data_IF_959279478591
#
_entry.id   IF_959279478591
#
_cell.length_a   1.000
_cell.length_b   1.000
_cell.length_c   1.000
_cell.angle_alpha   90.00
_cell.angle_beta   90.00
_cell.angle_gamma   90.00
#
_symmetry.space_group_name_H-M   'P 1'
#
loop_
_entity.id
_entity.type
_entity.pdbx_description
1 polymer ?
#
# COMPACT_ATOMS: atom_id res chain seq x y z
N UNK A 1 -2.54 8.30 30.88
CA UNK A 1 -2.67 8.17 29.54
C UNK A 1 -1.61 7.43 28.97
N UNK A 2 0.19 7.38 29.24
CA UNK A 2 0.92 6.83 28.44
C UNK A 2 1.29 5.73 29.90
N UNK A 3 0.54 4.86 31.07
CA UNK A 3 1.44 3.93 31.70
C UNK A 3 1.37 2.61 30.63
N UNK A 4 0.90 2.74 29.34
CA UNK A 4 1.22 1.66 28.03
C UNK A 4 1.92 1.10 27.59
N UNK A 5 2.87 2.23 26.89
CA UNK A 5 4.04 2.39 26.40
C UNK A 5 5.53 2.12 26.87
N UNK A 6 5.29 2.62 28.34
CA UNK A 6 6.65 3.18 29.21
C UNK A 6 6.68 2.02 30.67
N UNK A 7 5.96 1.24 30.52
CA UNK A 7 5.51 0.34 31.97
C UNK A 7 5.97 0.62 32.98
N UNK A 8 5.85 2.07 33.29
CA UNK A 8 6.03 2.36 35.01
C UNK A 8 4.44 2.46 35.21
N UNK A 9 4.23 2.47 36.80
CA UNK A 9 3.23 3.16 37.34
C UNK A 9 3.40 4.78 37.97
N UNK A 10 2.45 5.38 36.97
CA UNK A 10 3.15 6.68 36.57
C UNK A 10 2.08 8.19 37.43
N UNK A 11 1.95 8.40 38.32
CA UNK A 11 1.65 9.97 39.02
C UNK A 11 2.46 10.93 38.59
N UNK A 12 3.75 10.76 37.90
CA UNK A 12 4.56 11.87 37.71
C UNK A 12 4.70 12.27 36.68
N UNK A 13 4.11 11.78 35.10
CA UNK A 13 4.98 11.87 34.06
C UNK A 13 3.51 12.92 33.43
N UNK A 14 2.35 12.87 33.84
CA UNK A 14 1.58 14.15 33.66
C UNK A 14 2.34 15.68 34.06
N UNK A 15 3.19 15.92 34.80
CA UNK A 15 3.77 17.07 34.99
C UNK A 15 4.98 17.35 34.15
N UNK A 16 5.83 16.23 33.51
CA UNK A 16 6.99 16.32 32.67
C UNK A 16 6.74 16.16 30.93
N UNK A 17 5.75 15.69 30.29
CA UNK A 17 5.32 15.93 29.30
C UNK A 17 4.89 17.07 29.05
N UNK A 18 5.73 17.54 27.81
CA UNK A 18 5.12 18.91 26.78
C UNK A 18 4.32 18.09 25.73
N UNK A 19 3.60 19.22 25.65
CA UNK A 19 2.74 19.06 24.28
C UNK A 19 0.99 17.60 24.50
N UNK A 20 1.09 17.49 25.53
CA UNK A 20 0.21 16.10 25.80
C UNK A 20 -1.19 16.29 24.91
N UNK A 21 -1.51 17.68 24.44
CA UNK A 21 -2.72 18.12 24.22
C UNK A 21 -2.62 17.33 23.01
N UNK A 22 -1.45 17.77 22.09
CA UNK A 22 -1.10 17.69 20.45
C UNK A 22 -1.16 15.77 20.69
N UNK A 23 -0.50 15.18 21.24
CA UNK A 23 -0.44 13.54 21.60
C UNK A 23 -1.85 13.40 21.59
N UNK A 24 -2.80 13.86 22.68
CA UNK A 24 -3.50 12.99 22.30
C UNK A 24 -5.12 13.32 20.66
N UNK A 25 -4.55 14.40 20.28
CA UNK A 25 -5.58 14.76 19.10
C UNK A 25 -4.82 13.66 17.97
N UNK A 26 -3.09 13.25 18.05
CA UNK A 26 -2.61 12.34 17.09
C UNK A 26 -2.62 10.59 17.69
N UNK A 27 -3.27 10.35 18.44
CA UNK A 27 -3.88 9.04 19.15
C UNK A 27 -5.20 8.84 18.56
N UNK A 28 -6.04 10.10 18.61
CA UNK A 28 -7.53 10.42 18.21
C UNK A 28 -7.49 9.76 16.76
N UNK A 29 -6.20 10.49 16.20
CA UNK A 29 -6.18 10.24 14.59
C UNK A 29 -5.69 8.80 14.05
N UNK A 30 -5.00 8.13 15.14
CA UNK A 30 -4.41 6.88 14.57
C UNK A 30 -5.98 5.77 14.72
N UNK A 31 -6.58 6.00 15.83
CA UNK A 31 -7.86 5.28 16.09
C UNK A 31 -8.58 5.53 14.99
N UNK A 32 -8.77 6.63 14.75
CA UNK A 32 -9.64 7.06 13.38
C UNK A 32 -9.03 6.02 12.03
N UNK A 33 -8.18 6.26 12.05
CA UNK A 33 -7.29 5.86 10.89
C UNK A 33 -7.68 4.45 10.71
N UNK A 34 -7.63 3.60 11.64
CA UNK A 34 -7.62 2.44 11.82
C UNK A 34 -9.01 1.63 12.00
N UNK A 35 -9.57 2.06 12.35
CA UNK A 35 -11.26 2.34 12.63
C UNK A 35 -12.38 2.15 11.46
N UNK A 36 -11.70 2.95 10.40
CA UNK A 36 -11.80 2.98 9.26
C UNK A 36 -12.22 1.74 8.09
N UNK A 37 -11.63 0.34 8.58
CA UNK A 37 -11.18 -0.60 8.18
C UNK A 37 -10.94 -0.37 6.35
N UNK A 38 -10.28 0.23 5.68
CA UNK A 38 -10.38 0.89 4.26
C UNK A 38 -8.51 1.01 4.19
N UNK A 39 -8.60 0.39 3.13
CA UNK A 39 -6.52 0.71 2.85
C UNK A 39 -6.33 2.15 2.70
N UNK A 40 -7.27 3.39 2.73
CA UNK A 40 -6.96 4.35 2.94
C UNK A 40 -6.69 4.66 4.68
N UNK A 41 -7.87 4.51 5.20
CA UNK A 41 -7.61 4.38 6.51
C UNK A 41 -6.48 3.65 7.70
N UNK A 42 -6.30 2.29 6.60
CA UNK A 42 -4.97 1.83 7.92
C UNK A 42 -3.92 2.99 7.04
N UNK A 43 -3.62 3.23 6.10
CA UNK A 43 -2.64 3.94 5.54
C UNK A 43 -2.61 5.58 6.36
N UNK A 44 -3.90 6.59 6.26
CA UNK A 44 -3.91 7.39 7.64
C UNK A 44 -3.68 6.88 8.62
N UNK A 45 -3.80 5.91 9.37
CA UNK A 45 -3.72 5.45 11.11
C UNK A 45 -1.90 4.71 10.92
N UNK A 46 -1.65 4.61 10.14
CA UNK A 46 -0.02 4.38 9.92
C UNK A 46 0.59 5.27 9.93
N UNK A 47 0.10 6.11 9.29
CA UNK A 47 0.54 8.08 9.16
C UNK A 47 0.94 8.37 10.47
N UNK A 48 -0.56 8.13 10.96
CA UNK A 48 -0.54 8.82 11.99
C UNK A 48 0.38 8.29 13.40
N UNK A 49 0.17 7.01 13.39
CA UNK A 49 1.09 6.43 14.09
C UNK A 49 2.68 6.85 13.96
N UNK A 50 3.17 7.05 13.12
CA UNK A 50 4.70 7.54 12.76
C UNK A 50 4.98 8.92 13.02
N UNK A 51 3.63 9.68 12.37
CA UNK A 51 3.93 11.37 13.11
C UNK A 51 4.04 11.17 14.91
N UNK A 52 3.10 10.55 15.37
CA UNK A 52 2.83 10.36 17.07
C UNK A 52 4.48 9.75 17.41
N UNK A 53 5.09 8.46 16.93
CA UNK A 53 6.47 8.08 17.06
C UNK A 53 7.38 9.29 17.19
N UNK A 54 7.79 10.21 16.04
CA UNK A 54 8.54 11.05 16.07
C UNK A 54 8.16 12.37 16.66
N UNK A 55 6.91 12.54 17.41
CA UNK A 55 7.12 13.64 18.45
C UNK A 55 7.08 13.33 19.72
N UNK A 56 7.31 11.59 20.36
CA UNK A 56 7.45 11.02 21.78
C UNK A 56 9.02 11.52 22.03
N UNK A 57 10.14 11.98 21.56
CA UNK A 57 11.34 11.82 21.72
C UNK A 57 11.04 13.75 22.49
N UNK A 58 10.90 14.31 21.55
CA UNK A 58 10.26 15.90 22.19
C UNK A 58 9.77 15.70 23.66
N UNK A 59 8.59 15.06 23.34
CA UNK A 59 7.66 15.37 24.29
C UNK A 59 7.90 15.08 25.78
N UNK A 60 8.98 13.62 25.76
CA UNK A 60 9.43 13.03 27.19
C UNK A 60 10.55 13.70 27.55
N UNK A 61 11.55 14.69 26.78
CA UNK A 61 12.52 15.14 27.01
C UNK A 61 12.74 15.23 28.37
N UNK A 62 12.18 15.90 29.03
CA UNK A 62 12.47 16.22 30.30
C UNK A 62 11.67 16.08 31.55
N UNK A 63 11.46 14.42 31.33
CA UNK A 63 11.15 12.96 31.86
C UNK A 63 12.25 12.31 32.25
N UNK A 64 12.37 12.93 33.38
CA UNK A 64 13.73 12.32 33.76
C UNK A 64 13.94 10.50 34.09
N UNK A 65 12.44 9.92 34.52
CA UNK A 65 12.19 8.63 34.28
C UNK A 65 12.25 7.79 32.83
N UNK A 66 12.47 8.59 32.13
CA UNK A 66 11.39 7.92 30.84
C UNK A 66 12.89 7.81 30.51
N UNK A 67 13.40 6.85 29.84
CA UNK A 67 14.49 6.56 29.60
C UNK A 67 14.07 5.80 28.15
N UNK A 68 13.92 6.53 26.51
CA UNK A 68 13.94 6.19 25.45
C UNK A 68 15.55 6.53 25.03
N UNK A 69 15.22 5.41 23.62
CA UNK A 69 16.24 5.89 22.54
C UNK A 69 15.61 6.35 21.58
N UNK A 70 15.98 7.71 21.09
CA UNK A 70 15.66 8.88 20.26
C UNK A 70 15.62 7.91 19.11
N UNK A 71 17.09 7.34 18.61
CA UNK A 71 17.35 6.81 17.43
C UNK A 71 16.71 5.78 16.93
N UNK A 72 16.19 4.96 18.12
CA UNK A 72 15.58 4.02 17.91
C UNK A 72 13.96 4.21 17.39
N UNK A 73 13.51 5.19 17.93
CA UNK A 73 12.02 5.84 18.03
C UNK A 73 11.76 6.21 16.62
N UNK A 74 13.02 7.11 15.86
CA UNK A 74 12.89 7.76 14.82
C UNK A 74 13.37 6.53 13.52
N UNK A 75 13.92 5.56 13.93
CA UNK A 75 14.00 4.05 13.06
C UNK A 75 12.36 3.76 13.23
N UNK A 76 11.74 3.20 14.21
CA UNK A 76 10.96 2.69 14.11
C UNK A 76 9.76 3.55 13.34
N UNK A 77 9.39 4.56 13.33
CA UNK A 77 8.77 5.89 12.64
C UNK A 77 9.05 5.87 11.07
N UNK A 78 10.36 5.54 10.57
CA UNK A 78 10.41 5.78 9.16
C UNK A 78 10.48 4.39 8.74
N UNK A 79 10.48 3.20 9.50
CA UNK A 79 9.88 2.12 8.64
C UNK A 79 7.97 1.77 8.83
N UNK A 80 7.71 2.76 9.56
CA UNK A 80 6.47 2.41 9.42
C UNK A 80 5.13 3.24 8.30
N UNK A 81 6.50 4.74 8.61
CA UNK A 81 5.71 5.79 7.48
C UNK A 81 5.79 5.13 5.94
N UNK A 82 6.90 4.99 5.49
CA UNK A 82 7.06 4.13 4.45
C UNK A 82 7.37 2.36 4.46
N UNK A 83 6.35 1.74 4.85
CA UNK A 83 6.40 0.65 4.55
C UNK A 83 6.50 -0.14 3.70
N UNK A 84 8.10 -0.95 3.07
CA UNK A 84 8.23 -1.89 2.28
C UNK A 84 6.90 -2.56 1.63
N UNK A 85 6.45 -2.95 2.15
CA UNK A 85 5.30 -3.80 2.08
C UNK A 85 3.70 -3.62 3.21
N UNK A 86 2.86 -3.31 2.44
CA UNK A 86 1.68 -3.48 3.13
C UNK A 86 -0.02 -4.11 2.66
N UNK A 87 -0.33 -5.16 2.92
CA UNK A 87 -1.14 -5.90 2.12
C UNK A 87 -2.47 -5.97 3.33
N UNK A 88 -3.65 -5.63 2.83
CA UNK A 88 -4.92 -5.09 3.41
C UNK A 88 -5.86 -6.28 2.96
N UNK A 89 -6.32 -6.87 3.83
CA UNK A 89 -7.46 -8.12 3.68
C UNK A 89 -8.55 -7.58 4.40
N UNK A 90 -9.42 -6.83 4.54
CA UNK A 90 -9.95 -6.18 5.35
C UNK A 90 -11.09 -7.36 6.20
N UNK A 91 -10.68 -6.94 7.59
CA UNK A 91 -11.54 -8.10 8.12
C UNK A 91 -10.68 -9.25 8.40
N UNK A 92 -9.43 -9.36 8.12
CA UNK A 92 -8.54 -10.74 7.62
C UNK A 92 -6.83 -10.63 8.61
N UNK A 93 -6.50 -9.77 7.49
CA UNK A 93 -5.27 -9.69 7.31
C UNK A 93 -5.01 -8.09 7.45
N UNK A 94 -3.80 -7.62 7.87
CA UNK A 94 -3.48 -6.32 7.53
C UNK A 94 -1.70 -6.92 8.10
N UNK A 95 -0.34 -6.83 7.23
CA UNK A 95 0.43 -7.38 7.05
C UNK A 95 1.06 -5.80 6.62
N UNK A 96 2.26 -5.52 7.51
CA UNK A 96 3.61 -4.51 7.06
C UNK A 96 4.89 -5.27 7.26
N UNK A 97 5.46 -5.10 6.22
CA UNK A 97 6.70 -5.91 6.37
C UNK A 97 6.40 -7.11 6.75
N UNK A 98 5.74 -7.73 6.09
CA UNK A 98 5.76 -9.21 6.43
C UNK A 98 5.41 -9.91 7.37
N UNK A 99 4.55 -8.79 8.67
CA UNK A 99 4.21 -8.96 9.97
C UNK A 99 2.58 -8.81 9.90
N UNK A 100 2.19 -9.95 10.32
CA UNK A 100 0.79 -9.65 10.01
C UNK A 100 0.25 -8.37 11.66
N UNK A 101 -0.75 -7.46 11.61
CA UNK A 101 -0.61 -6.99 13.17
C UNK A 101 -1.83 -6.55 13.03
N UNK A 102 -3.28 -7.71 12.15
CA UNK A 102 -4.35 -7.04 12.53
C UNK A 102 -5.04 -7.64 13.93
N UNK A 103 -4.27 -8.26 14.36
CA UNK A 103 -4.46 -8.76 15.92
C UNK A 103 -4.57 -7.81 16.93
N UNK A 104 -3.06 -6.95 16.60
CA UNK A 104 -2.78 -6.03 17.59
C UNK A 104 -3.59 -4.98 17.36
N UNK A 105 -3.76 -4.42 15.92
CA UNK A 105 -4.63 -3.20 15.74
C UNK A 105 -6.18 -3.75 16.18
N UNK A 106 -6.43 -4.81 16.19
CA UNK A 106 -7.91 -4.66 16.75
C UNK A 106 -8.15 -4.54 18.31
N UNK A 107 -7.05 -5.13 18.50
CA UNK A 107 -6.55 -5.60 20.49
C UNK A 107 -6.58 -3.79 20.55
N UNK A 108 -5.54 -2.94 20.04
CA UNK A 108 -5.88 -1.49 20.12
C UNK A 108 -7.46 -0.33 20.10
N UNK A 109 -7.95 -0.93 18.92
CA UNK A 109 -9.14 -0.46 19.08
C UNK A 109 -9.97 -1.13 19.83
N UNK A 110 -9.94 -2.14 21.01
CA UNK A 110 -10.69 -3.01 21.26
C UNK A 110 -10.51 -2.14 22.97
N UNK A 111 -8.75 -1.82 23.18
CA UNK A 111 -9.08 -1.16 24.15
C UNK A 111 -9.27 0.47 23.85
N UNK A 112 -8.91 1.20 22.90
CA UNK A 112 -9.30 2.60 22.75
C UNK A 112 -11.24 2.60 23.36
N UNK A 113 -12.02 1.60 22.54
CA UNK A 113 -13.23 2.13 22.63
C UNK A 113 -13.54 2.24 24.26
N UNK A 114 -12.95 0.99 24.99
CA UNK A 114 -13.22 0.92 26.42
C UNK A 114 -12.61 1.59 27.12
N UNK A 115 -11.82 2.58 26.45
CA UNK A 115 -11.02 3.60 27.62
C UNK A 115 -9.61 3.49 28.27
N UNK A 116 -9.38 2.33 27.64
CA UNK A 116 -8.03 1.59 28.12
C UNK A 116 -6.92 2.12 27.38
N UNK A 117 -6.69 3.18 27.68
CA UNK A 117 -5.37 3.71 26.75
C UNK A 117 -3.99 3.51 26.78
N UNK A 118 -4.13 2.67 28.50
CA UNK A 118 -2.50 1.59 28.61
C UNK A 118 -2.77 0.56 28.03
N UNK A 119 -3.80 -0.44 27.53
CA UNK A 119 -3.75 -1.70 26.35
C UNK A 119 -3.83 -1.14 25.20
N UNK A 120 -4.41 0.23 24.66
CA UNK A 120 -4.17 0.54 23.75
C UNK A 120 -2.84 1.05 23.04
N UNK A 121 -1.82 1.55 23.74
CA UNK A 121 -0.51 2.12 23.79
C UNK A 121 0.39 0.85 23.41
N UNK A 122 0.12 -0.24 24.15
CA UNK A 122 0.44 -1.70 24.64
C UNK A 122 0.34 -2.40 23.10
N UNK A 123 -0.96 -2.37 22.85
CA UNK A 123 -0.81 -3.47 21.64
C UNK A 123 -0.36 -2.83 20.19
N UNK A 124 -0.31 -1.18 19.84
CA UNK A 124 0.48 -1.24 19.17
C UNK A 124 2.58 -0.65 19.11
N UNK A 125 2.53 -0.63 20.81
CA UNK A 125 3.74 -0.77 21.00
C UNK A 125 3.97 -2.10 20.57
N UNK A 126 3.67 -3.00 20.88
CA UNK A 126 3.98 -4.36 20.32
C UNK A 126 4.00 -4.42 18.70
N UNK A 127 2.95 -4.15 18.28
CA UNK A 127 2.65 -4.23 16.91
C UNK A 127 3.43 -3.92 15.92
N UNK A 128 4.44 -2.70 16.38
CA UNK A 128 5.57 -2.18 16.02
C UNK A 128 7.11 -2.42 16.43
N UNK A 129 7.43 -2.60 17.88
CA UNK A 129 8.60 -3.96 18.02
C UNK A 129 8.31 -4.79 17.00
N UNK A 130 7.39 -5.55 16.72
CA UNK A 130 7.14 -7.12 16.10
C UNK A 130 7.53 -6.68 14.73
N UNK A 131 6.90 -5.21 13.87
CA UNK A 131 7.49 -4.95 12.65
C UNK A 131 8.83 -4.89 12.40
N UNK A 132 9.68 -4.03 13.73
CA UNK A 132 10.87 -3.40 13.62
C UNK A 132 11.91 -4.46 13.63
N UNK A 133 11.58 -5.42 14.84
CA UNK A 133 12.56 -7.00 15.36
C UNK A 133 12.80 -7.55 13.41
N UNK A 134 11.58 -7.48 12.59
CA UNK A 134 11.27 -8.22 11.30
C UNK A 134 11.74 -7.52 10.47
N UNK A 135 11.50 -6.08 10.50
CA UNK A 135 12.04 -5.51 9.46
C UNK A 135 13.62 -5.27 9.95
N UNK A 136 14.26 -6.52 8.86
CA UNK A 136 14.41 -6.29 7.38
C UNK A 136 14.41 -7.47 6.62
N UNK A 137 13.24 -8.19 6.55
CA UNK A 137 12.68 -9.00 5.65
C UNK A 137 13.02 -8.55 3.96
N UNK A 138 14.06 -8.47 3.58
CA UNK A 138 13.97 -8.55 2.24
C UNK A 138 12.76 -9.54 1.64
N UNK A 139 12.00 -9.17 1.28
CA UNK A 139 10.62 -10.17 0.53
C UNK A 139 11.41 -10.42 -0.95
N UNK A 140 12.14 -11.37 -0.99
CA UNK A 140 12.31 -12.22 -2.21
C UNK A 140 10.97 -12.87 -2.22
N UNK A 141 9.77 -12.16 -2.49
CA UNK A 141 8.64 -13.33 -2.76
C UNK A 141 8.51 -11.91 -3.99
N UNK A 142 9.07 -12.17 -5.04
CA UNK A 142 8.51 -12.04 -6.62
C UNK A 142 7.19 -12.51 -6.73
N UNK A 143 6.17 -12.63 -6.35
CA UNK A 143 4.61 -13.52 -6.54
C UNK A 143 5.32 -13.54 -7.99
N UNK A 144 5.65 -14.48 -8.54
CA UNK A 144 5.86 -15.08 -9.90
C UNK A 144 4.43 -14.47 -11.10
N UNK A 145 3.46 -14.56 -10.36
CA UNK A 145 2.01 -14.53 -11.32
C UNK A 145 2.26 -12.72 -10.79
N UNK A 146 2.02 -12.33 -10.58
CA UNK A 146 1.67 -10.87 -10.53
C UNK A 146 2.78 -10.46 -11.21
N UNK A 147 4.57 -10.19 -11.48
CA UNK A 147 5.51 -10.12 -12.03
C UNK A 147 4.67 -10.75 -13.71
N UNK A 148 4.63 -11.93 -13.75
CA UNK A 148 4.02 -12.60 -15.22
C UNK A 148 2.77 -10.65 -15.49
N UNK A 149 1.90 -11.05 -14.94
CA UNK A 149 0.69 -10.14 -14.89
C UNK A 149 0.71 -8.67 -15.43
N UNK A 150 1.84 -8.00 -14.93
CA UNK A 150 2.49 -6.61 -14.78
C UNK A 150 3.32 -6.55 -16.32
N UNK A 151 4.11 -7.97 -16.40
CA UNK A 151 5.06 -7.89 -17.57
C UNK A 151 4.11 -8.17 -18.94
N UNK A 152 2.65 -8.52 -18.67
CA UNK A 152 2.12 -8.68 -20.02
C UNK A 152 0.79 -7.32 -20.04
N UNK A 153 0.88 -6.63 -18.91
CA UNK A 153 0.17 -5.62 -18.90
C UNK A 153 0.83 -4.44 -19.62
N UNK A 154 1.86 -4.54 -18.71
CA UNK A 154 3.33 -3.22 -19.68
C UNK A 154 3.81 -3.70 -21.05
N UNK A 155 3.20 -4.75 -21.16
CA UNK A 155 3.42 -4.97 -22.74
C UNK A 155 2.75 -5.19 -23.76
N UNK A 156 1.28 -5.11 -23.47
CA UNK A 156 0.28 -4.25 -24.34
C UNK A 156 0.24 -3.09 -24.41
N UNK A 157 0.59 -2.22 -23.20
CA UNK A 157 1.01 -0.54 -23.23
C UNK A 157 2.31 -0.29 -24.08
N UNK A 158 3.18 -1.06 -24.59
CA UNK A 158 4.26 -0.76 -24.88
C UNK A 158 4.62 -1.62 -26.09
N UNK A 159 4.33 -1.33 -27.19
CA UNK A 159 5.08 -1.63 -28.12
C UNK A 159 6.16 -0.99 -28.65
N UNK A 160 6.83 -0.83 -28.04
CA UNK A 160 8.89 0.05 -27.66
C UNK A 160 9.54 -0.37 -27.22
N UNK A 161 10.65 -0.44 -28.09
CA UNK A 161 12.03 -1.25 -28.05
C UNK A 161 13.16 -0.28 -26.75
N UNK A 162 12.28 0.32 -26.10
CA UNK A 162 13.72 1.01 -25.14
C UNK A 162 12.79 1.24 -23.43
N UNK A 163 11.58 0.47 -23.73
CA UNK A 163 10.78 0.26 -22.35
C UNK A 163 12.19 -0.58 -21.30
N UNK A 164 12.69 -0.20 -20.27
CA UNK A 164 14.23 -1.37 -19.72
C UNK A 164 13.11 -1.57 -18.71
N UNK A 165 12.39 -2.77 -19.38
CA UNK A 165 11.58 -3.85 -18.07
C UNK A 165 11.83 -3.63 -16.73
N UNK A 166 13.50 -3.86 -16.80
CA UNK A 166 14.60 -4.27 -15.67
C UNK A 166 14.39 -3.39 -14.79
N UNK A 167 14.80 -1.30 -15.16
CA UNK A 167 14.68 -0.44 -14.34
C UNK A 167 13.47 -0.05 -13.99
N UNK A 168 12.17 -0.82 -14.88
CA UNK A 168 10.85 -0.24 -14.50
C UNK A 168 10.49 -0.90 -13.45
N UNK A 169 10.90 -2.25 -13.15
CA UNK A 169 10.86 -3.90 -12.52
C UNK A 169 11.63 -3.31 -11.34
N UNK A 170 13.15 -2.86 -11.33
CA UNK A 170 13.44 -2.19 -9.74
C UNK A 170 13.06 -0.87 -9.69
N UNK A 171 12.01 -0.37 -10.02
CA UNK A 171 10.93 0.76 -9.41
C UNK A 171 9.97 0.26 -9.25
N UNK A 172 9.14 -0.68 -9.47
CA UNK A 172 8.30 -1.33 -9.48
C UNK A 172 8.38 -2.31 -7.88
N UNK A 173 8.90 -2.90 -7.95
CA UNK A 173 10.14 -3.88 -7.07
C UNK A 173 9.98 -2.80 -5.51
N UNK A 174 10.27 -1.12 -6.39
CA UNK A 174 10.38 -0.18 -4.66
C UNK A 174 9.54 0.36 -4.74
N UNK A 175 8.14 0.15 -5.64
CA UNK A 175 6.66 1.53 -4.96
C UNK A 175 6.05 -0.70 -4.24
N UNK A 176 7.11 -1.44 -3.88
CA UNK A 176 6.62 -3.32 -3.17
C UNK A 176 5.14 -3.25 -3.60
N UNK A 177 4.48 -4.06 -2.46
CA UNK A 177 2.94 -4.88 -2.68
C UNK A 177 1.88 -3.92 -2.61
N UNK A 178 1.77 -2.64 -3.32
CA UNK A 178 1.18 -1.52 -2.64
C UNK A 178 0.22 -1.15 -4.62
N UNK A 179 0.94 -2.12 -5.67
CA UNK A 179 0.35 -2.30 -6.67
C UNK A 179 0.35 -3.76 -6.93
N UNK A 180 1.30 -4.53 -6.35
CA UNK A 180 0.59 -5.59 -6.31
C UNK A 180 -0.27 -6.54 -5.93
N UNK A 181 -0.26 -6.14 -4.13
CA UNK A 181 -1.69 -6.72 -3.49
C UNK A 181 -2.68 -6.18 -3.96
N UNK A 182 -3.86 -5.11 -4.29
CA UNK A 182 -4.69 -4.91 -4.65
C UNK A 182 -5.11 -5.52 -6.26
N UNK A 183 -4.29 -5.29 -6.83
CA UNK A 183 -4.17 -5.90 -8.34
C UNK A 183 -3.99 -7.34 -7.77
N UNK A 184 -3.55 -8.14 -7.36
CA UNK A 184 -3.60 -9.37 -7.18
C UNK A 184 -4.64 -10.41 -6.68
N UNK A 185 -5.22 -9.78 -5.55
CA UNK A 185 -6.68 -10.04 -5.45
C UNK A 185 -7.39 -10.32 -6.46
N UNK A 186 -7.54 -9.14 -7.32
CA UNK A 186 -8.72 -8.89 -8.81
C UNK A 186 -8.26 -9.59 -9.87
N UNK A 187 -7.36 -10.00 -9.69
CA UNK A 187 -6.31 -10.81 -10.74
C UNK A 187 -7.09 -12.33 -10.51
N UNK A 188 -6.77 -12.89 -9.48
CA UNK A 188 -7.86 -13.93 -8.93
C UNK A 188 -8.96 -13.93 -9.26
N UNK A 189 -9.40 -12.75 -9.14
CA UNK A 189 -11.06 -13.22 -9.23
C UNK A 189 -11.34 -13.49 -11.07
N UNK A 190 -10.64 -12.34 -11.53
CA UNK A 190 -10.50 -13.24 -13.35
C UNK A 190 -9.96 -14.22 -13.36
N UNK A 191 -9.16 -14.71 -12.63
CA UNK A 191 -8.76 -16.64 -13.55
C UNK A 191 -9.34 -17.26 -12.89
N UNK A 192 -10.31 -17.31 -11.76
CA UNK A 192 -11.45 -18.10 -11.25
C UNK A 192 -12.51 -18.11 -11.76
N UNK A 193 -12.70 -17.69 -12.78
CA UNK A 193 -13.67 -17.32 -13.98
C UNK A 193 -15.02 -17.43 -13.49
N UNK A 194 -15.54 -16.98 -12.30
CA UNK A 194 -16.96 -16.94 -11.56
C UNK A 194 -17.30 -15.54 -11.98
N UNK A 195 -18.77 -15.71 -12.28
CA UNK A 195 -19.46 -14.40 -12.14
C UNK A 195 -18.94 -13.85 -13.83
N UNK A 196 -19.97 -12.42 -13.72
CA UNK A 196 -19.35 -11.15 -14.54
C UNK A 196 -18.14 -10.67 -15.19
N UNK A 197 -17.49 -11.51 -16.12
CA UNK A 197 -16.06 -11.12 -16.58
C UNK A 197 -16.00 -10.10 -16.82
N UNK A 198 -16.85 -8.93 -17.70
CA UNK A 198 -16.49 -7.77 -17.92
C UNK A 198 -17.02 -7.19 -16.64
N UNK A 199 -17.31 -7.00 -15.53
CA UNK A 199 -17.67 -6.42 -13.88
C UNK A 199 -16.07 -6.96 -13.16
N UNK A 200 -15.51 -7.70 -13.27
CA UNK A 200 -14.47 -8.39 -13.20
C UNK A 200 -13.19 -8.03 -13.77
N UNK A 201 -13.43 -7.56 -14.67
CA UNK A 201 -12.55 -6.51 -15.60
C UNK A 201 -12.37 -5.13 -15.38
N UNK A 202 -13.64 -4.89 -15.21
CA UNK A 202 -14.04 -3.05 -14.98
C UNK A 202 -13.31 -3.01 -13.24
N UNK A 203 -13.52 -3.66 -12.22
CA UNK A 203 -13.28 -3.61 -11.21
C UNK A 203 -11.50 -3.78 -10.95
N UNK A 204 -10.73 -4.28 -12.13
CA UNK A 204 -9.45 -4.84 -12.29
C UNK A 204 -8.54 -3.52 -12.73
N UNK A 205 -8.93 -3.05 -13.70
CA UNK A 205 -8.63 -1.49 -14.13
C UNK A 205 -8.66 -0.84 -13.24
N UNK A 206 -9.98 -0.37 -12.47
CA UNK A 206 -10.65 0.49 -11.24
C UNK A 206 -8.85 0.36 -10.01
N UNK A 207 -9.14 -0.62 -10.02
CA UNK A 207 -7.46 -1.20 -9.08
C UNK A 207 -6.64 -0.84 -9.21
N UNK A 208 -6.34 -0.97 -10.85
CA UNK A 208 -4.66 -0.89 -11.34
C UNK A 208 -4.61 0.41 -10.97
N UNK A 209 -5.43 0.97 -11.60
CA UNK A 209 -5.70 2.25 -12.05
C UNK A 209 -5.21 3.33 -10.47
N UNK A 210 -6.03 2.91 -9.36
CA UNK A 210 -5.99 3.26 -8.17
C UNK A 210 -4.23 2.96 -7.35
N UNK A 211 -4.20 1.75 -7.67
CA UNK A 211 -2.66 1.78 -7.46
C UNK A 211 -1.53 2.18 -8.11
N UNK A 212 -1.79 2.53 -9.84
CA UNK A 212 -0.54 3.63 -10.47
C UNK A 212 -0.30 5.00 -9.41
N UNK A 213 -2.08 5.64 -8.82
CA UNK A 213 -2.09 7.13 -8.60
C UNK A 213 -1.35 7.09 -7.45
N UNK A 214 -1.81 5.84 -6.63
CA UNK A 214 -1.02 6.09 -5.67
C UNK A 214 0.67 5.92 -5.16
N UNK A 215 0.76 5.26 -6.33
CA UNK A 215 2.45 4.90 -6.47
C UNK A 215 3.04 5.85 -6.96
N UNK A 216 2.38 6.48 -8.29
CA UNK A 216 2.75 7.89 -8.44
C UNK A 216 3.95 9.23 -7.83
N UNK A 217 2.43 9.09 -6.49
CA UNK A 217 2.57 10.25 -5.54
C UNK A 217 3.84 9.69 -4.64
N UNK A 218 4.40 8.51 -4.63
CA UNK A 218 5.13 8.33 -3.53
C UNK A 218 6.47 8.27 -4.23
N UNK A 219 6.34 8.14 -5.43
CA UNK A 219 7.90 8.00 -6.26
C UNK A 219 8.22 9.57 -6.49
N UNK A 220 7.55 10.60 -6.36
CA UNK A 220 8.30 12.10 -6.42
C UNK A 220 8.70 12.51 -4.95
N UNK A 221 9.56 11.82 -4.24
CA UNK A 221 10.30 12.44 -3.26
C UNK A 221 11.33 13.17 -3.61
N UNK A 222 11.41 14.37 -3.03
CA UNK A 222 12.75 15.64 -2.92
C UNK A 222 13.97 14.83 -2.97
N UNK A 223 13.91 13.56 -2.42
CA UNK A 223 15.48 12.94 -2.05
C UNK A 223 15.72 11.57 -2.36
N UNK A 224 14.83 11.06 -3.50
CA UNK A 224 14.66 10.01 -4.42
C UNK A 224 14.80 9.40 -5.70
N UNK A 225 13.78 11.11 -6.49
CA UNK A 225 13.59 11.28 -7.94
C UNK A 225 13.99 10.16 -8.57
N UNK A 226 12.82 9.28 -8.26
CA UNK A 226 12.96 7.97 -9.24
C UNK A 226 12.06 8.33 -10.01
N UNK A 227 10.61 9.38 -10.46
CA UNK A 227 10.65 9.54 -11.72
C UNK A 227 10.17 11.61 -11.51
N UNK A 228 9.89 12.26 -12.53
CA UNK A 228 9.37 13.61 -12.56
C UNK A 228 8.15 13.75 -11.96
N UNK A 229 8.30 15.17 -11.82
CA UNK A 229 6.97 15.44 -11.81
C UNK A 229 5.50 15.22 -13.24
N UNK A 230 6.59 15.72 -13.99
CA UNK A 230 5.58 15.24 -15.68
C UNK A 230 5.13 13.93 -15.40
N UNK A 231 6.18 13.08 -15.46
CA UNK A 231 5.92 11.28 -15.45
C UNK A 231 4.82 11.66 -14.22
N UNK A 232 4.95 11.70 -13.18
CA UNK A 232 3.71 11.68 -12.31
C UNK A 232 2.42 12.19 -12.73
N UNK A 233 1.92 13.28 -13.27
CA UNK A 233 1.02 14.11 -13.99
C UNK A 233 0.70 13.00 -14.80
N UNK A 234 1.42 12.29 -15.77
CA UNK A 234 1.04 11.42 -16.91
C UNK A 234 0.38 10.19 -16.39
N UNK A 235 1.09 9.49 -15.35
CA UNK A 235 0.69 8.32 -14.51
C UNK A 235 -0.60 8.92 -13.84
N UNK A 236 -0.87 9.85 -13.41
CA UNK A 236 -1.94 10.37 -12.71
C UNK A 236 -3.20 10.42 -13.87
N UNK A 237 -2.57 11.02 -14.62
CA UNK A 237 -3.87 11.23 -15.95
C UNK A 237 -4.37 9.43 -16.19
N UNK A 238 -3.10 9.10 -17.02
CA UNK A 238 -3.67 7.58 -17.28
C UNK A 238 -4.38 6.53 -16.17
N UNK A 239 -3.94 7.27 -14.45
CA UNK A 239 -4.88 6.48 -13.58
C UNK A 239 -6.23 6.77 -14.13
N UNK A 240 -6.44 8.17 -13.95
CA UNK A 240 -7.85 8.55 -14.10
C UNK A 240 -8.40 9.00 -15.16
N UNK A 241 -7.95 7.82 -16.54
CA UNK A 241 -8.87 7.75 -17.38
C UNK A 241 -9.18 6.19 -17.22
N UNK A 242 -8.26 5.54 -17.10
CA UNK A 242 -8.61 4.08 -16.39
C UNK A 242 -9.62 3.40 -15.64
N UNK A 243 -9.61 4.80 -14.68
CA UNK A 243 -10.56 4.26 -13.12
C UNK A 243 -11.91 4.98 -13.81
N UNK A 244 -12.52 5.42 -14.62
CA UNK A 244 -12.98 5.78 -15.54
C UNK A 244 -13.53 5.36 -16.30
N UNK A 245 -13.26 4.41 -16.97
CA UNK A 245 -13.24 3.51 -18.24
C UNK A 245 -14.81 2.55 -18.10
N UNK A 246 -14.91 2.59 -19.81
CA UNK A 246 -15.88 1.47 -19.91
C UNK A 246 -15.65 0.87 -20.63
N UNK A 247 -15.50 -0.23 -20.28
CA UNK A 247 -15.27 -1.84 -21.01
C UNK A 247 -16.69 -1.97 -21.72
N UNK A 248 -16.59 -1.77 -23.69
CA UNK A 248 -17.37 -2.08 -24.48
C UNK A 248 -17.60 -3.29 -24.38
N UNK A 249 -16.81 -4.23 -24.59
CA UNK A 249 -16.38 -5.72 -24.73
C UNK A 249 -17.55 -6.31 -23.87
N UNK A 250 -18.49 -7.57 -24.49
CA UNK A 250 -19.32 -8.26 -23.60
C UNK A 250 -18.12 -9.65 -22.98
N UNK A 251 -19.10 -9.93 -21.91
CA UNK A 251 -18.52 -11.12 -20.98
C UNK A 251 -18.01 -12.04 -21.51
N UNK A 252 -18.50 -12.56 -22.88
CA UNK A 252 -18.05 -13.75 -23.39
C UNK A 252 -16.82 -13.24 -24.50
N UNK A 253 -17.11 -12.18 -24.88
CA UNK A 253 -15.74 -11.76 -25.77
C UNK A 253 -14.59 -11.57 -24.57
N UNK A 254 -14.49 -11.13 -23.80
CA UNK A 254 -13.57 -10.76 -23.18
C UNK A 254 -13.11 -11.77 -21.84
N UNK A 255 -14.23 -13.18 -22.16
CA UNK A 255 -13.80 -14.83 -22.08
C UNK A 255 -12.88 -15.44 -23.02
N UNK A 256 -13.44 -15.21 -24.07
CA UNK A 256 -12.67 -15.44 -25.70
C UNK A 256 -11.71 -15.06 -25.56
N UNK A 257 -11.35 -14.18 -25.53
CA UNK A 257 -10.15 -12.97 -25.46
C UNK A 257 -8.43 -13.67 -24.08
N UNK A 258 -9.40 -14.04 -22.99
CA UNK A 258 -8.42 -14.76 -21.93
C UNK A 258 -8.57 -15.74 -22.22
N UNK A 259 -9.02 -17.27 -23.20
CA UNK A 259 -9.05 -18.34 -23.60
C UNK A 259 -8.05 -18.26 -24.58
N UNK A 260 -8.25 -17.51 -25.81
CA UNK A 260 -7.12 -17.29 -26.83
C UNK A 260 -5.32 -16.45 -25.83
N UNK A 261 -5.47 -15.63 -25.83
CA UNK A 261 -4.44 -15.16 -24.25
C UNK A 261 -3.57 -16.64 -23.71
N UNK A 262 -4.30 -17.57 -22.91
CA UNK A 262 -4.17 -18.55 -22.78
C UNK A 262 -3.36 -19.35 -23.12
N UNK A 263 -3.98 -19.41 -24.67
CA UNK A 263 -3.33 -20.37 -25.87
C UNK A 263 -1.85 -19.98 -26.45
N UNK A 264 -1.70 -18.57 -26.07
CA UNK A 264 -0.51 -17.67 -26.83
C UNK A 264 0.46 -18.37 -25.62
N UNK A 265 0.26 -18.07 -24.35
CA UNK A 265 1.20 -18.10 -23.26
C UNK A 265 1.93 -19.24 -22.45
N UNK A 266 0.72 -20.45 -23.19
CA UNK A 266 1.71 -21.50 -22.77
C UNK A 266 2.29 -21.90 -22.09
N UNK A 267 2.00 -21.87 -20.29
CA UNK A 267 1.94 -21.85 -18.96
C UNK A 267 2.51 -20.33 -18.38
N UNK A 268 2.62 -19.18 -18.89
CA UNK A 268 2.79 -18.04 -18.21
C UNK A 268 0.80 -17.27 -18.16
N UNK A 269 0.13 -17.74 -18.21
CA UNK A 269 -1.44 -17.58 -17.22
C UNK A 269 -0.90 -16.21 -17.50
N UNK A 270 -0.81 -15.82 -16.60
CA UNK A 270 -1.03 -14.36 -15.84
C UNK A 270 -0.45 -13.26 -16.45
N UNK A 271 0.85 -13.83 -17.83
CA UNK A 271 1.20 -12.82 -18.83
C UNK A 271 -0.04 -12.53 -19.91
N UNK A 272 -0.68 -13.19 -20.02
CA UNK A 272 -1.67 -13.47 -21.03
C UNK A 272 -2.84 -12.44 -20.20
N UNK A 273 -3.70 -12.59 -19.21
CA UNK A 273 -4.47 -11.87 -18.68
C UNK A 273 -3.87 -10.73 -18.73
N UNK A 274 -2.57 -10.15 -18.24
CA UNK A 274 -2.36 -9.19 -17.60
C UNK A 274 -2.07 -8.35 -19.26
N UNK A 275 -1.66 -8.51 -20.63
CA UNK A 275 -1.70 -8.26 -22.26
C UNK A 275 -3.11 -7.54 -21.94
N UNK A 276 -4.13 -9.01 -21.64
CA UNK A 276 -5.37 -8.64 -22.23
C UNK A 276 -6.48 -6.67 -21.54
N UNK A 277 -5.49 -7.12 -20.21
CA UNK A 277 -6.08 -6.05 -19.04
C UNK A 277 -5.38 -4.74 -20.09
N UNK A 278 -4.38 -4.96 -20.56
CA UNK A 278 -3.86 -3.71 -20.80
C UNK A 278 -3.87 -2.89 -22.40
N UNK A 279 -4.51 -4.75 -23.14
CA UNK A 279 -4.77 -3.98 -23.89
C UNK A 279 -6.37 -2.98 -23.82
N UNK A 280 -7.45 -3.71 -23.33
CA UNK A 280 -8.80 -2.84 -22.75
C UNK A 280 -8.28 -1.56 -21.98
N UNK A 281 -7.42 -1.35 -21.34
CA UNK A 281 -7.04 -0.77 -20.80
C UNK A 281 -6.80 0.52 -21.85
N UNK A 282 -6.05 0.35 -22.91
CA UNK A 282 -5.78 1.01 -24.30
C UNK A 282 -6.94 1.13 -25.02
N UNK A 283 -7.80 0.50 -25.26
CA UNK A 283 -9.11 0.63 -26.35
C UNK A 283 -9.86 1.61 -25.24
N UNK A 284 -9.97 1.58 -23.91
CA UNK A 284 -10.78 2.36 -23.33
C UNK A 284 -10.07 4.29 -23.23
N UNK A 285 -8.83 4.38 -23.62
CA UNK A 285 -8.46 5.40 -22.94
C UNK A 285 -7.91 5.85 -24.47
N UNK A 286 -7.55 7.53 -24.18
CA UNK A 286 -7.01 8.45 -25.72
C UNK A 286 -6.25 8.24 -25.67
N UNK A 287 -5.15 8.24 -26.95
CA UNK A 287 -3.63 8.38 -27.51
C UNK A 287 -3.10 9.15 -26.41
N UNK A 288 -3.22 10.37 -26.49
CA UNK A 288 -2.82 11.74 -25.23
C UNK A 288 -2.79 11.24 -24.07
N UNK A 289 -3.74 9.95 -23.31
CA UNK A 289 -3.25 9.96 -22.19
C UNK A 289 -2.09 8.47 -22.08
N UNK A 290 -1.88 8.01 -23.22
CA UNK A 290 -1.30 6.65 -23.28
C UNK A 290 0.26 7.65 -23.52
N UNK A 291 0.73 8.44 -23.75
CA UNK A 291 2.00 9.70 -23.93
C UNK A 291 3.26 9.00 -23.45
N UNK A 292 2.82 9.06 -21.95
CA UNK A 292 3.63 7.91 -20.99
C UNK A 292 4.76 7.22 -21.35
N UNK A 293 4.01 5.93 -22.16
CA UNK A 293 4.26 4.81 -22.73
C UNK A 293 4.46 4.65 -24.12
N UNK A 294 4.18 5.65 -24.71
CA UNK A 294 3.88 5.51 -26.18
C UNK A 294 4.74 6.86 -26.95
N UNK A 295 5.44 7.88 -26.44
CA UNK A 295 6.54 8.69 -26.45
C UNK A 295 8.13 8.51 -25.98
N UNK A 296 8.85 8.00 -26.70
CA UNK A 296 10.00 8.30 -26.88
C UNK A 296 11.03 7.67 -25.78
#
# INVERSE_FOLDING_TARGET
>A
MFNGALNQEVNIVDQCIKDSGKLSIDITNIYKGFSAHSLSGYKDGIIALSDTLKAIPDAVKDCQEIKIDPEQIQSMADIIQHPLSMIVNVGKNLVINGVDILFDVSDALQAFSKQDFVGFGKALGKALQTIFKHAPYQVQVSNQMEDEFFQGFFSALGQQKDFNYVDFQKLFHNLGDQVYTPSGQTIEQIRLSEGDQRLNTEIALKTIAQSLSDAAGILVVPQRHLITQIQENEINQFSSCIKSAKITHSSEEINNMLIDSIRTYKDKYMNGVGAIVGKLALEACPQSTQDLFLTQ
#
